data_IF_786092105908
#
_entry.id   IF_786092105908
#
_cell.length_a   1.000
_cell.length_b   1.000
_cell.length_c   1.000
_cell.angle_alpha   90.00
_cell.angle_beta   90.00
_cell.angle_gamma   90.00
#
_symmetry.space_group_name_H-M   'P 1'
#
loop_
_entity.id
_entity.type
_entity.pdbx_description
1 polymer ?
#
# COMPACT_ATOMS: atom_id res chain seq x y z
N UNK A 1 59.32 -18.68 -50.76
CA UNK A 1 58.86 -18.42 -49.50
C UNK A 1 57.86 -17.61 -49.73
N UNK A 2 56.60 -17.54 -49.45
CA UNK A 2 55.51 -16.41 -48.65
C UNK A 2 55.56 -16.56 -47.35
N UNK A 3 55.95 -15.02 -46.68
CA UNK A 3 55.06 -15.25 -45.46
C UNK A 3 53.83 -14.75 -45.22
N UNK A 4 52.82 -15.12 -44.57
CA UNK A 4 51.35 -14.82 -44.15
C UNK A 4 51.28 -14.50 -42.97
N UNK A 5 51.34 -12.80 -42.94
CA UNK A 5 50.70 -11.92 -41.42
C UNK A 5 49.56 -11.96 -41.20
N UNK A 6 49.38 -13.16 -40.61
CA UNK A 6 48.38 -13.08 -39.61
C UNK A 6 47.71 -11.95 -38.68
N UNK A 7 46.81 -11.27 -39.24
CA UNK A 7 46.01 -10.44 -38.55
C UNK A 7 44.82 -10.91 -37.09
N UNK A 8 45.74 -10.36 -36.44
CA UNK A 8 45.17 -10.90 -34.58
C UNK A 8 44.58 -9.60 -34.48
N UNK A 9 42.64 -10.10 -34.38
CA UNK A 9 41.93 -9.16 -34.22
C UNK A 9 41.90 -9.15 -32.65
N UNK A 10 41.63 -7.80 -32.34
CA UNK A 10 41.24 -7.63 -30.27
C UNK A 10 39.98 -7.49 -30.37
N UNK A 11 40.17 -8.93 -29.13
CA UNK A 11 39.10 -9.59 -28.54
C UNK A 11 38.84 -8.26 -27.31
N UNK A 12 37.66 -7.51 -27.88
CA UNK A 12 36.80 -6.75 -26.78
C UNK A 12 36.12 -7.37 -25.80
N UNK A 13 36.56 -7.74 -24.55
CA UNK A 13 36.12 -7.65 -23.22
C UNK A 13 35.03 -7.50 -23.03
N UNK A 14 33.92 -8.17 -23.13
CA UNK A 14 32.78 -6.91 -22.95
C UNK A 14 33.23 -7.25 -21.25
N UNK A 15 32.86 -5.70 -21.22
CA UNK A 15 32.33 -4.87 -19.11
C UNK A 15 31.62 -6.20 -18.75
N UNK A 16 31.77 -6.86 -17.59
CA UNK A 16 30.71 -7.69 -16.45
C UNK A 16 29.54 -6.29 -16.66
N UNK A 17 28.12 -6.68 -17.03
CA UNK A 17 27.27 -6.49 -17.04
C UNK A 17 26.86 -5.73 -15.35
N UNK A 18 27.10 -4.72 -15.03
CA UNK A 18 26.84 -4.15 -13.19
C UNK A 18 25.54 -5.24 -12.78
N UNK A 19 26.03 -5.78 -11.72
CA UNK A 19 25.06 -6.82 -10.97
C UNK A 19 24.03 -5.71 -10.22
N UNK A 20 22.88 -5.86 -10.37
CA UNK A 20 21.87 -5.28 -9.56
C UNK A 20 22.16 -5.21 -8.08
N UNK A 21 22.49 -3.72 -7.24
CA UNK A 21 22.68 -3.96 -5.54
C UNK A 21 21.38 -4.01 -4.97
N UNK A 22 20.93 -4.81 -4.69
CA UNK A 22 19.73 -5.04 -3.87
C UNK A 22 19.94 -3.62 -2.19
N UNK A 23 20.94 -3.69 -1.64
CA UNK A 23 21.43 -2.87 -0.66
C UNK A 23 21.28 -1.49 -0.92
N UNK A 24 22.01 -0.92 -2.12
CA UNK A 24 21.68 0.29 -2.40
C UNK A 24 20.79 0.63 -3.20
N UNK A 25 19.60 -0.41 -3.50
CA UNK A 25 18.37 0.13 -4.15
C UNK A 25 17.25 0.22 -2.98
N UNK A 26 17.73 -1.02 -1.70
CA UNK A 26 16.84 -0.58 -0.46
C UNK A 26 17.76 0.79 -0.02
N UNK A 27 18.26 1.42 -0.01
CA UNK A 27 19.14 2.74 1.06
C UNK A 27 18.29 4.02 0.11
N UNK A 28 18.32 3.45 -0.79
CA UNK A 28 17.46 4.78 -1.86
C UNK A 28 16.22 4.43 -1.81
N UNK A 29 15.42 3.29 -1.80
CA UNK A 29 14.20 3.55 -1.61
C UNK A 29 13.60 4.03 0.03
N UNK A 30 14.35 3.64 1.03
CA UNK A 30 14.39 4.32 2.07
C UNK A 30 14.80 6.01 2.35
N UNK A 31 15.68 6.37 1.85
CA UNK A 31 15.80 7.59 1.37
C UNK A 31 14.75 8.46 0.78
N UNK A 32 14.11 8.17 0.34
CA UNK A 32 13.14 8.91 -0.37
C UNK A 32 11.91 8.84 0.63
N UNK A 33 11.81 8.36 1.73
CA UNK A 33 10.19 8.49 2.67
C UNK A 33 10.51 10.34 2.80
N UNK A 34 8.96 10.51 3.06
CA UNK A 34 9.12 12.32 3.37
C UNK A 34 8.83 12.93 2.02
N UNK A 35 9.77 12.56 0.70
CA UNK A 35 9.43 13.18 -0.39
C UNK A 35 8.41 13.78 -1.06
N UNK A 36 8.18 14.67 -1.59
CA UNK A 36 6.52 15.21 -2.46
C UNK A 36 6.80 14.18 -3.67
N UNK A 37 5.39 13.93 -4.26
CA UNK A 37 5.32 13.28 -5.52
C UNK A 37 4.26 13.95 -5.86
N UNK A 38 4.50 14.91 -7.10
CA UNK A 38 3.96 15.77 -7.57
C UNK A 38 4.53 16.09 -9.11
N UNK A 39 3.85 16.53 -10.02
CA UNK A 39 3.97 16.93 -11.25
C UNK A 39 3.89 16.02 -12.19
N UNK A 40 3.73 14.81 -11.97
CA UNK A 40 3.59 13.22 -12.61
C UNK A 40 2.34 13.53 -13.75
N UNK A 41 2.33 13.17 -14.74
CA UNK A 41 0.99 13.45 -16.08
C UNK A 41 1.12 11.50 -16.98
N UNK A 42 0.06 10.88 -16.55
CA UNK A 42 -0.04 9.58 -16.91
C UNK A 42 -1.04 9.67 -17.76
N UNK A 43 -1.31 8.44 -18.29
CA UNK A 43 -2.85 7.88 -19.02
C UNK A 43 -3.07 6.71 -18.25
N UNK A 44 -4.72 6.84 -18.36
CA UNK A 44 -5.31 5.70 -17.78
C UNK A 44 -5.35 4.52 -19.04
N UNK A 45 -5.66 3.17 -18.69
CA UNK A 45 -6.36 2.26 -19.81
C UNK A 45 -7.43 2.65 -20.86
N UNK A 46 -7.97 3.92 -20.71
CA UNK A 46 -8.75 4.26 -21.92
C UNK A 46 -7.71 5.72 -22.56
N UNK A 47 -6.80 5.69 -22.40
CA UNK A 47 -5.82 7.10 -22.81
C UNK A 47 -6.24 8.06 -22.49
N UNK A 48 -6.77 8.49 -21.07
CA UNK A 48 -7.05 9.89 -20.86
C UNK A 48 -5.82 9.82 -19.80
N UNK A 49 -5.38 11.33 -19.92
CA UNK A 49 -4.74 12.08 -19.19
C UNK A 49 -5.11 11.84 -18.00
N UNK A 50 -4.47 11.81 -16.72
CA UNK A 50 -4.16 11.37 -15.18
C UNK A 50 -3.15 12.22 -14.68
N UNK A 51 -3.62 13.62 -13.61
CA UNK A 51 -2.36 13.74 -12.91
C UNK A 51 -2.36 13.35 -11.52
N UNK A 52 -1.53 12.88 -10.93
CA UNK A 52 -1.32 11.71 -9.74
C UNK A 52 -1.93 12.69 -8.94
N UNK A 53 -1.67 13.88 -8.73
CA UNK A 53 -2.79 15.19 -8.19
C UNK A 53 -4.01 15.33 -7.55
N UNK A 54 -4.49 14.32 -8.84
CA UNK A 54 -5.90 14.25 -8.24
C UNK A 54 -6.38 13.37 -7.07
N UNK A 55 -5.48 12.57 -6.98
CA UNK A 55 -5.74 11.66 -5.48
C UNK A 55 -5.22 11.93 -4.02
N UNK A 56 -5.02 13.70 -4.28
CA UNK A 56 -4.86 14.22 -3.32
C UNK A 56 -6.17 13.99 -2.32
N UNK A 57 -5.91 14.52 -0.77
CA UNK A 57 -6.92 14.99 0.36
C UNK A 57 -7.01 13.19 1.13
N UNK A 58 -6.63 11.91 0.15
CA UNK A 58 -6.68 10.96 0.64
C UNK A 58 -5.70 9.64 0.39
N UNK A 59 -5.38 8.60 1.09
CA UNK A 59 -3.83 7.81 1.18
C UNK A 59 -3.53 7.24 -0.53
N UNK A 60 -2.31 7.01 -0.85
CA UNK A 60 -2.37 6.52 -2.51
C UNK A 60 -1.54 5.41 -2.38
N UNK A 61 -1.98 4.41 -2.84
CA UNK A 61 -0.95 3.26 -2.34
C UNK A 61 -0.41 3.02 -4.45
N UNK A 62 0.83 3.23 -4.28
CA UNK A 62 1.54 3.15 -5.45
C UNK A 62 2.47 2.13 -6.14
N UNK A 63 2.16 1.00 -6.68
CA UNK A 63 3.17 -0.09 -7.73
C UNK A 63 3.69 0.15 -8.45
N UNK A 64 4.61 -0.26 -9.00
CA UNK A 64 5.19 -0.42 -10.46
C UNK A 64 5.45 -1.82 -10.85
N UNK A 65 5.05 -2.08 -12.14
CA UNK A 65 4.78 -3.37 -13.05
C UNK A 65 5.35 -3.02 -14.12
N UNK A 66 5.75 -3.90 -14.93
CA UNK A 66 5.83 -3.97 -16.22
C UNK A 66 5.00 -5.35 -16.85
N UNK A 67 4.36 -5.34 -17.76
CA UNK A 67 3.48 -6.13 -18.60
C UNK A 67 3.76 -7.16 -19.27
N UNK A 68 5.35 -7.27 -18.91
CA UNK A 68 6.27 -8.51 -19.73
C UNK A 68 6.74 -9.28 -18.69
N UNK A 69 6.71 -8.79 -17.76
CA UNK A 69 6.80 -9.99 -16.34
C UNK A 69 5.60 -11.03 -16.30
N UNK A 70 6.02 -12.47 -15.95
CA UNK A 70 5.63 -13.66 -15.89
C UNK A 70 5.60 -14.15 -14.86
N UNK A 71 6.46 -13.49 -13.88
CA UNK A 71 6.71 -13.71 -12.35
C UNK A 71 6.15 -13.06 -11.15
N UNK A 72 6.94 -12.24 -11.29
CA UNK A 72 6.91 -11.58 -9.94
C UNK A 72 5.56 -10.61 -9.67
N UNK A 73 5.49 -9.54 -10.76
CA UNK A 73 3.86 -8.50 -11.03
C UNK A 73 2.94 -9.51 -11.57
N UNK A 74 2.76 -10.47 -11.47
CA UNK A 74 1.48 -10.90 -11.12
C UNK A 74 1.14 -11.24 -9.61
N UNK A 75 2.66 -12.01 -9.04
CA UNK A 75 2.32 -12.46 -7.85
C UNK A 75 2.03 -11.05 -6.60
N UNK A 76 3.10 -10.24 -6.94
CA UNK A 76 2.52 -8.31 -6.29
C UNK A 76 1.05 -7.68 -6.15
N UNK A 77 0.85 -8.40 -7.66
CA UNK A 77 -0.71 -7.72 -8.17
C UNK A 77 -1.68 -8.45 -7.48
N UNK A 78 -1.69 -10.11 -6.70
CA UNK A 78 -2.36 -10.83 -6.12
C UNK A 78 -2.65 -10.46 -4.61
N UNK A 79 -1.21 -10.00 -3.99
CA UNK A 79 -0.99 -9.87 -2.95
C UNK A 79 -1.58 -8.41 -3.00
N UNK A 80 -1.23 -7.66 -3.64
CA UNK A 80 -2.27 -6.21 -3.56
C UNK A 80 -3.80 -6.41 -3.51
N UNK A 81 -4.42 -7.51 -4.23
CA UNK A 81 -6.19 -7.69 -4.74
C UNK A 81 -6.25 -8.01 -3.10
N UNK A 82 -5.51 -9.01 -2.48
CA UNK A 82 -5.53 -9.43 -1.17
C UNK A 82 -6.00 -8.22 -0.07
N UNK A 83 -4.49 -7.44 -0.01
CA UNK A 83 -4.50 -6.58 0.65
C UNK A 83 -5.61 -5.42 0.87
N UNK A 84 -5.51 -4.83 -0.90
CA UNK A 84 -6.56 -3.30 -0.86
C UNK A 84 -7.79 -3.83 -0.81
N UNK A 85 -8.49 -5.38 -1.04
CA UNK A 85 -9.43 -5.93 -0.60
C UNK A 85 -9.83 -5.68 0.92
N UNK A 86 -9.02 -6.00 1.77
CA UNK A 86 -9.12 -5.93 3.41
C UNK A 86 -9.48 -4.68 3.40
N UNK A 87 -8.38 -3.87 3.34
CA UNK A 87 -8.72 -2.42 3.35
C UNK A 87 -9.82 -1.81 3.05
N UNK A 88 -10.36 -1.99 1.71
CA UNK A 88 -11.45 -1.84 1.24
C UNK A 88 -12.63 -1.99 2.25
N UNK A 89 -13.01 -3.30 2.56
CA UNK A 89 -13.36 -3.88 3.52
C UNK A 89 -13.94 -3.12 4.97
N UNK A 90 -12.27 -2.73 5.69
CA UNK A 90 -12.95 -2.16 6.64
C UNK A 90 -13.02 -0.57 6.89
N UNK A 91 -12.57 0.22 5.50
CA UNK A 91 -12.54 1.56 5.44
C UNK A 91 -13.01 2.58 4.22
N UNK A 92 -13.65 1.24 3.77
CA UNK A 92 -14.80 1.48 2.01
C UNK A 92 -14.11 2.16 1.51
N UNK A 93 -14.12 2.29 -0.16
CA UNK A 93 -13.85 2.10 -1.07
C UNK A 93 -13.25 3.82 -1.14
N UNK A 94 -13.86 4.85 -0.58
CA UNK A 94 -13.67 6.25 -1.25
C UNK A 94 -12.44 6.67 -0.06
N UNK A 95 -11.92 5.81 1.07
CA UNK A 95 -11.05 6.28 1.82
C UNK A 95 -9.55 5.90 1.52
N UNK A 96 -9.68 5.12 0.27
CA UNK A 96 -7.52 5.39 -0.42
C UNK A 96 -7.91 5.55 -1.43
N UNK A 97 -7.12 5.23 -1.89
CA UNK A 97 -6.76 4.94 -3.96
C UNK A 97 -5.76 4.28 -3.91
N UNK A 98 -5.87 3.44 -5.14
CA UNK A 98 -4.29 3.01 -5.69
C UNK A 98 -3.91 2.38 -7.03
N UNK A 99 -2.81 3.35 -7.43
CA UNK A 99 -2.39 2.79 -8.74
C UNK A 99 -1.28 2.42 -9.44
N UNK A 100 -1.47 1.36 -10.36
CA UNK A 100 -0.35 0.48 -10.81
C UNK A 100 0.32 1.31 -11.77
N UNK A 101 1.30 2.01 -12.21
CA UNK A 101 2.51 1.99 -13.19
C UNK A 101 2.87 1.00 -13.91
N UNK A 102 3.20 1.11 -15.20
CA UNK A 102 3.71 0.74 -16.14
C UNK A 102 4.86 1.03 -16.02
N UNK A 103 6.30 0.18 -15.96
CA UNK A 103 8.06 1.18 -15.93
C UNK A 103 8.60 0.68 -17.16
N UNK A 104 8.05 0.20 -17.77
CA UNK A 104 8.11 -0.46 -19.53
C UNK A 104 7.68 0.50 -20.11
N UNK A 105 8.28 1.67 -20.75
CA UNK A 105 7.61 2.74 -21.45
C UNK A 105 7.28 1.99 -22.86
N UNK A 106 8.43 1.69 -23.41
CA UNK A 106 8.16 1.31 -24.46
C UNK A 106 7.26 -0.19 -25.01
N UNK A 107 6.84 -0.79 -23.54
CA UNK A 107 5.79 -2.07 -24.14
C UNK A 107 4.35 -1.95 -23.04
N UNK A 108 4.68 -1.22 -21.81
CA UNK A 108 3.48 -0.73 -20.73
C UNK A 108 2.31 -0.03 -21.41
N UNK A 109 1.55 -0.12 -22.77
CA UNK A 109 0.78 0.80 -23.49
C UNK A 109 -0.57 0.91 -22.79
N UNK A 110 -1.32 1.76 -22.77
CA UNK A 110 -2.79 1.41 -22.30
C UNK A 110 -3.43 0.37 -22.34
N UNK A 111 -3.35 -0.02 -23.36
CA UNK A 111 -4.01 -1.45 -24.06
C UNK A 111 -3.59 -2.84 -23.47
N UNK A 112 -1.99 -2.91 -23.38
CA UNK A 112 -1.27 -3.46 -22.01
C UNK A 112 -1.85 -3.68 -20.85
N UNK A 113 -1.63 -2.45 -20.18
CA UNK A 113 -2.02 -2.25 -19.12
C UNK A 113 -3.62 -2.55 -18.74
N UNK A 114 -4.48 -2.72 -19.56
CA UNK A 114 -5.81 -2.89 -19.59
C UNK A 114 -5.99 -4.17 -19.50
N UNK A 115 -5.38 -4.78 -20.43
CA UNK A 115 -5.36 -6.48 -20.50
C UNK A 115 -4.54 -7.53 -19.24
N UNK A 116 -3.23 -6.42 -18.60
CA UNK A 116 -2.81 -7.13 -17.20
C UNK A 116 -3.94 -7.06 -16.31
N UNK A 117 -4.22 -6.15 -16.06
CA UNK A 117 -5.07 -5.70 -15.26
C UNK A 117 -6.59 -6.69 -15.17
N UNK A 118 -7.21 -7.12 -16.65
CA UNK A 118 -8.59 -7.95 -16.62
C UNK A 118 -7.52 -9.10 -16.05
N UNK A 119 -6.46 -9.58 -16.69
CA UNK A 119 -6.23 -11.02 -16.98
C UNK A 119 -5.70 -11.20 -15.32
N UNK A 120 -5.30 -10.14 -14.99
CA UNK A 120 -4.83 -10.58 -12.67
C UNK A 120 -6.57 -10.30 -12.16
N UNK A 121 -7.20 -10.11 -12.89
CA UNK A 121 -8.70 -10.40 -11.84
C UNK A 121 -8.91 -9.36 -11.61
N UNK A 122 -8.15 -7.80 -11.49
CA UNK A 122 -8.58 -6.73 -10.54
C UNK A 122 -9.66 -5.84 -10.98
N UNK A 123 -10.83 -5.86 -9.89
CA UNK A 123 -11.84 -5.82 -9.58
C UNK A 123 -11.93 -4.16 -9.06
N UNK A 124 -11.44 -4.03 -7.78
CA UNK A 124 -11.38 -2.75 -7.16
C UNK A 124 -11.63 -1.41 -8.05
N UNK A 125 -12.78 -0.87 -7.76
CA UNK A 125 -12.77 0.49 -8.70
C UNK A 125 -12.37 1.42 -8.64
N UNK A 126 -11.59 1.71 -7.08
CA UNK A 126 -10.62 2.49 -6.48
C UNK A 126 -8.69 2.60 -6.91
N UNK A 127 -8.77 1.43 -7.93
CA UNK A 127 -7.85 1.05 -8.58
C UNK A 127 -7.47 1.39 -9.31
N UNK A 128 -6.64 2.17 -10.29
CA UNK A 128 -6.06 2.93 -11.28
C UNK A 128 -4.85 2.05 -12.11
N UNK A 129 -4.98 1.86 -13.48
CA UNK A 129 -3.63 1.34 -14.59
C UNK A 129 -3.30 1.84 -15.04
N UNK A 130 -2.02 3.07 -14.91
CA UNK A 130 -1.47 4.17 -15.74
C UNK A 130 -0.08 3.66 -16.61
N UNK A 131 -0.06 4.27 -17.86
CA UNK A 131 0.98 4.13 -18.52
C UNK A 131 2.05 5.91 -18.34
N UNK A 132 3.18 5.61 -18.93
CA UNK A 132 3.42 7.04 -19.12
C UNK A 132 4.60 6.82 -19.83
N UNK A 133 5.38 8.33 -20.38
CA UNK A 133 6.83 7.98 -21.10
C UNK A 133 7.57 7.99 -20.31
N UNK A 134 8.86 7.85 -21.20
CA UNK A 134 10.03 7.10 -20.32
C UNK A 134 10.61 8.31 -19.17
N UNK A 135 10.72 9.52 -19.83
CA UNK A 135 11.31 10.79 -19.32
C UNK A 135 10.06 10.79 -17.43
N UNK A 136 8.75 10.86 -17.77
CA UNK A 136 8.16 10.70 -16.55
C UNK A 136 8.23 9.65 -15.87
N UNK A 137 8.67 8.04 -16.36
CA UNK A 137 8.40 6.76 -15.34
C UNK A 137 9.83 7.25 -14.66
N UNK A 138 10.71 7.00 -15.51
CA UNK A 138 12.16 7.73 -14.99
C UNK A 138 12.20 9.08 -13.86
N UNK A 139 11.47 9.81 -14.10
CA UNK A 139 11.51 10.91 -12.91
C UNK A 139 10.66 10.23 -12.00
N UNK A 140 9.24 9.56 -12.02
CA UNK A 140 8.61 9.00 -10.70
C UNK A 140 9.67 8.06 -10.21
N UNK A 141 10.43 7.00 -10.72
CA UNK A 141 10.92 5.93 -10.06
C UNK A 141 12.30 6.67 -9.25
N UNK A 142 12.89 8.08 -9.76
CA UNK A 142 13.87 8.90 -9.12
C UNK A 142 13.26 8.86 -7.44
N UNK A 143 11.77 9.91 -7.74
CA UNK A 143 11.51 10.31 -7.12
C UNK A 143 11.13 9.13 -5.46
N UNK A 144 10.52 8.47 -6.14
CA UNK A 144 9.63 7.40 -4.84
C UNK A 144 11.00 6.91 -4.49
N UNK A 145 11.98 6.66 -5.29
CA UNK A 145 13.01 5.04 -4.68
C UNK A 145 13.22 4.00 -5.01
N UNK A 146 12.54 4.03 -6.71
CA UNK A 146 12.66 2.72 -6.68
C UNK A 146 13.71 2.68 -8.08
N UNK A 147 14.77 2.01 -7.97
CA UNK A 147 15.89 1.47 -8.69
C UNK A 147 15.14 0.13 -9.85
N UNK A 148 15.37 0.37 -10.56
CA UNK A 148 15.31 -0.81 -11.76
C UNK A 148 16.72 -0.88 -12.80
N UNK A 149 17.06 -2.27 -13.43
CA UNK A 149 18.07 -1.99 -14.37
C UNK A 149 17.45 -3.27 -15.41
N UNK A 150 17.59 -2.73 -16.56
CA UNK A 150 17.44 -3.95 -18.00
C UNK A 150 18.33 -4.68 -17.95
N UNK A 151 17.75 -6.25 -17.92
CA UNK A 151 18.60 -7.71 -17.49
C UNK A 151 18.36 -8.43 -18.73
N UNK A 152 19.19 -9.70 -18.87
CA UNK A 152 18.24 -10.45 -19.96
C UNK A 152 17.08 -11.32 -19.65
N UNK A 153 16.53 -11.21 -18.52
CA UNK A 153 15.15 -12.02 -18.13
C UNK A 153 14.00 -10.67 -18.29
N UNK A 154 14.03 -9.13 -18.60
CA UNK A 154 13.62 -8.20 -18.57
C UNK A 154 13.92 -7.08 -17.50
N UNK A 155 14.16 -7.26 -16.64
CA UNK A 155 14.04 -6.15 -15.66
C UNK A 155 14.80 -6.83 -14.12
N UNK A 156 16.00 -6.03 -14.10
CA UNK A 156 16.31 -6.87 -12.18
C UNK A 156 15.93 -5.37 -11.34
N UNK A 157 15.34 -5.52 -10.67
CA UNK A 157 14.67 -4.80 -9.20
C UNK A 157 14.24 -5.26 -7.98
N UNK A 158 14.15 -4.19 -6.89
CA UNK A 158 13.26 -4.59 -5.61
C UNK A 158 11.87 -4.63 -6.35
N UNK A 159 11.60 -5.37 -5.34
CA UNK A 159 9.48 -4.91 -5.15
C UNK A 159 9.74 -4.72 -4.44
N UNK A 160 8.38 -3.16 -4.51
CA UNK A 160 8.47 -2.17 -3.45
C UNK A 160 6.78 -1.68 -3.66
N UNK A 161 6.21 -1.37 -2.41
CA UNK A 161 4.81 -0.62 -3.03
C UNK A 161 5.11 0.52 -2.13
N UNK A 162 4.26 1.52 -2.42
CA UNK A 162 4.84 3.37 -2.00
C UNK A 162 3.94 3.47 -1.55
N UNK A 163 3.77 4.25 -0.57
CA UNK A 163 2.04 4.87 0.21
C UNK A 163 2.72 6.42 0.74
N UNK A 164 1.44 6.73 0.03
CA UNK A 164 1.86 8.22 -0.24
C UNK A 164 0.24 8.89 1.05
N UNK A 165 0.75 9.91 1.85
CA UNK A 165 -0.15 10.22 2.40
C UNK A 165 -1.30 11.49 1.71
N UNK A 166 -2.35 12.39 2.64
CA UNK A 166 -3.12 13.02 1.66
C UNK A 166 -2.41 14.30 1.28
N UNK A 167 -1.43 14.51 1.46
CA UNK A 167 -0.73 15.73 0.96
C UNK A 167 0.11 15.48 -0.05
N UNK A 168 0.53 14.12 -1.15
CA UNK A 168 1.42 12.96 -1.71
C UNK A 168 2.49 12.94 -1.19
N UNK A 169 3.06 12.85 0.12
CA UNK A 169 4.23 12.77 0.65
C UNK A 169 4.28 10.98 0.93
N UNK A 170 5.53 10.54 0.58
CA UNK A 170 5.61 9.38 0.63
C UNK A 170 6.03 9.19 2.56
N UNK A 171 5.21 8.63 2.66
CA UNK A 171 4.85 7.56 3.81
C UNK A 171 5.78 6.56 4.62
N UNK A 172 5.48 5.53 3.62
CA UNK A 172 6.11 4.39 4.01
C UNK A 172 6.23 3.51 2.66
N UNK A 173 7.48 2.69 2.84
CA UNK A 173 7.48 1.72 1.61
C UNK A 173 6.95 0.08 2.07
N UNK A 174 6.56 -0.63 1.52
CA UNK A 174 6.55 -2.14 1.54
C UNK A 174 7.40 -3.12 0.75
N UNK A 175 7.89 -3.40 1.10
CA UNK A 175 8.85 -4.29 -0.05
C UNK A 175 8.40 -6.41 0.19
N UNK A 176 8.75 -6.36 -1.15
CA UNK A 176 8.29 -8.28 -1.21
C UNK A 176 7.24 -7.77 -1.98
N UNK A 177 6.95 -8.92 -2.61
CA UNK A 177 6.21 -9.64 -3.55
C UNK A 177 4.99 -10.39 -2.62
N UNK A 178 5.38 -10.98 -1.56
CA UNK A 178 4.00 -11.41 -1.23
C UNK A 178 4.36 -11.29 0.28
N UNK A 179 3.52 -9.86 1.19
CA UNK A 179 3.14 -9.21 2.03
C UNK A 179 2.24 -9.70 3.31
N UNK A 180 2.27 -9.80 4.52
CA UNK A 180 0.44 -10.16 4.65
C UNK A 180 -0.16 -8.59 4.63
N UNK A 181 -1.00 -8.36 4.35
CA UNK A 181 -2.19 -7.61 4.33
C UNK A 181 -1.99 -6.28 5.38
N UNK A 182 -1.35 -7.06 6.56
CA UNK A 182 -1.17 -5.75 7.73
C UNK A 182 -0.06 -4.75 7.25
N UNK A 183 0.84 -5.20 6.60
CA UNK A 183 1.93 -4.36 6.02
C UNK A 183 1.55 -3.13 5.15
N UNK A 184 0.43 -3.45 4.48
CA UNK A 184 -0.32 -2.22 3.56
C UNK A 184 -1.33 -1.73 4.32
N UNK A 185 -2.12 -2.60 5.15
CA UNK A 185 -3.66 -1.86 5.79
C UNK A 185 -3.55 -0.99 6.90
N UNK A 186 -2.45 -1.64 7.75
CA UNK A 186 -2.05 -1.04 9.18
C UNK A 186 -1.14 0.77 8.47
N UNK A 187 -0.64 1.36 7.57
CA UNK A 187 -0.12 2.40 7.51
C UNK A 187 -1.61 3.36 6.84
N UNK A 188 -2.28 2.79 6.14
CA UNK A 188 -3.47 3.26 5.62
C UNK A 188 -4.35 3.72 6.11
N UNK A 189 -4.65 2.18 7.50
CA UNK A 189 -5.27 2.92 8.89
C UNK A 189 -5.08 4.26 9.72
N UNK A 190 -3.08 4.36 9.86
CA UNK A 190 -2.57 5.38 10.18
C UNK A 190 -2.96 6.24 9.47
N UNK A 191 -2.80 6.64 8.71
CA UNK A 191 -3.42 7.52 7.39
C UNK A 191 -4.23 8.52 7.63
N UNK A 192 -6.01 7.48 7.54
CA UNK A 192 -7.09 7.76 7.63
C UNK A 192 -7.15 8.30 8.83
N UNK A 193 -7.47 7.74 9.88
CA UNK A 193 -7.17 8.03 11.17
C UNK A 193 -6.64 8.64 11.70
N UNK A 194 -5.53 8.82 11.60
CA UNK A 194 -4.24 9.58 12.47
C UNK A 194 -3.97 11.26 12.04
N UNK A 195 -4.70 11.70 10.72
CA UNK A 195 -4.79 12.81 10.49
C UNK A 195 -6.14 13.47 10.92
N UNK A 196 -5.99 14.32 12.09
CA UNK A 196 -7.14 15.14 12.71
C UNK A 196 -8.80 14.51 12.55
N UNK A 197 -9.18 13.37 12.84
CA UNK A 197 -10.19 13.25 13.22
C UNK A 197 -10.74 13.88 14.56
N UNK A 198 -11.31 15.47 14.26
CA UNK A 198 -12.00 15.98 15.63
C UNK A 198 -12.56 15.40 17.06
N UNK A 199 -11.94 15.14 17.84
CA UNK A 199 -12.15 14.36 19.09
C UNK A 199 -13.68 14.53 19.45
N UNK A 200 -13.79 16.09 18.99
CA UNK A 200 -15.20 16.87 19.39
C UNK A 200 -16.53 16.30 18.51
N UNK A 201 -16.25 16.05 17.62
CA UNK A 201 -17.20 14.97 16.76
C UNK A 201 -17.70 13.54 16.74
N UNK A 202 -19.09 13.03 16.85
CA UNK A 202 -19.53 12.00 17.23
C UNK A 202 -18.86 10.87 16.09
N UNK A 203 -19.16 11.36 14.84
CA UNK A 203 -17.89 10.59 13.37
C UNK A 203 -16.98 10.10 14.21
N UNK A 204 -16.09 11.11 14.43
CA UNK A 204 -14.27 10.83 15.03
C UNK A 204 -14.31 9.89 16.05
N UNK A 205 -15.39 10.23 16.86
CA UNK A 205 -15.35 8.93 18.01
C UNK A 205 -15.50 7.35 17.67
N UNK A 206 -16.77 7.43 16.80
CA UNK A 206 -17.22 6.39 16.12
C UNK A 206 -15.88 5.20 15.10
N UNK A 207 -15.29 6.09 14.80
CA UNK A 207 -14.03 6.17 13.67
C UNK A 207 -13.11 5.19 14.30
N UNK A 208 -12.91 6.22 15.80
CA UNK A 208 -11.77 6.00 16.54
C UNK A 208 -11.62 4.18 17.65
N UNK A 209 -13.16 4.27 17.73
CA UNK A 209 -14.01 2.91 18.35
C UNK A 209 -13.85 1.66 17.12
N UNK A 210 -14.11 1.84 15.77
CA UNK A 210 -13.51 1.45 14.60
C UNK A 210 -11.99 0.96 14.62
N UNK A 211 -11.34 1.52 14.82
CA UNK A 211 -9.82 2.00 14.56
C UNK A 211 -9.00 0.55 15.85
N UNK A 212 -9.95 1.15 17.01
CA UNK A 212 -9.22 0.25 18.20
C UNK A 212 -9.84 -1.31 18.15
N UNK A 213 -10.95 -1.62 17.26
CA UNK A 213 -11.74 -2.66 17.59
C UNK A 213 -11.39 -3.35 16.37
N UNK A 214 -10.86 -3.26 15.23
CA UNK A 214 -10.32 -4.14 14.13
C UNK A 214 -9.32 -4.78 14.30
N UNK A 215 -8.93 -5.92 14.03
CA UNK A 215 -8.03 -6.72 14.77
C UNK A 215 -7.80 -7.75 13.19
N UNK A 216 -7.03 -7.91 13.15
CA UNK A 216 -6.42 -8.82 11.88
C UNK A 216 -6.09 -10.10 12.45
N UNK A 217 -6.91 -11.16 11.53
CA UNK A 217 -7.12 -12.72 12.03
C UNK A 217 -6.25 -13.32 10.72
N UNK A 218 -4.95 -13.79 11.61
CA UNK A 218 -3.79 -14.48 10.66
C UNK A 218 -4.20 -15.89 10.02
N UNK A 219 -5.57 -16.45 10.57
CA UNK A 219 -5.22 -17.55 10.36
C UNK A 219 -7.24 -17.55 9.12
N UNK A 220 -7.13 -16.40 9.15
CA UNK A 220 -8.56 -16.51 7.97
C UNK A 220 -7.85 -15.47 7.12
N UNK A 221 -7.17 -14.75 7.32
CA UNK A 221 -6.40 -13.66 6.25
C UNK A 221 -7.56 -12.60 6.26
N UNK A 222 -8.26 -12.32 7.01
CA UNK A 222 -9.62 -11.11 7.23
C UNK A 222 -8.94 -10.16 8.81
N UNK A 223 -9.67 -9.18 8.26
CA UNK A 223 -10.02 -7.79 9.39
C UNK A 223 -11.31 -8.47 10.19
N UNK A 224 -11.56 -8.48 10.96
CA UNK A 224 -12.65 -8.92 12.31
C UNK A 224 -13.00 -8.05 13.44
N UNK A 225 -13.85 -7.27 13.65
CA UNK A 225 -14.24 -6.32 14.70
C UNK A 225 -14.32 -7.21 16.03
N UNK A 226 -13.50 -6.44 16.62
CA UNK A 226 -13.32 -7.40 17.98
C UNK A 226 -14.39 -6.73 19.44
N UNK A 227 -14.93 -7.61 20.01
CA UNK A 227 -16.17 -7.21 20.16
C UNK A 227 -15.91 -7.24 21.84
N UNK A 228 -14.52 -7.89 22.22
CA UNK A 228 -13.84 -8.33 23.95
C UNK A 228 -14.18 -6.87 24.23
N UNK A 229 -13.85 -5.72 24.15
CA UNK A 229 -13.61 -4.47 25.25
C UNK A 229 -15.34 -4.21 24.94
N UNK A 230 -16.11 -4.51 24.61
CA UNK A 230 -17.33 -3.96 24.96
C UNK A 230 -18.62 -4.75 25.78
N UNK A 231 -17.84 -6.43 25.48
CA UNK A 231 -18.40 -7.22 26.64
C UNK A 231 -17.81 -6.94 28.11
N UNK A 232 -16.37 -6.58 28.04
CA UNK A 232 -15.63 -6.25 29.03
C UNK A 232 -16.13 -5.25 29.69
N UNK A 233 -16.39 -4.46 29.17
CA UNK A 233 -17.38 -2.72 29.00
C UNK A 233 -18.48 -3.09 30.31
N UNK A 234 -19.60 -3.97 29.58
CA UNK A 234 -20.89 -4.51 29.80
C UNK A 234 -20.69 -5.36 31.40
N UNK A 235 -19.55 -6.21 31.17
CA UNK A 235 -19.28 -6.96 31.92
C UNK A 235 -18.87 -6.03 33.64
N UNK A 236 -18.30 -5.49 33.58
CA UNK A 236 -17.72 -4.04 34.98
C UNK A 236 -18.85 -3.13 34.96
N UNK A 237 -19.61 -2.91 34.23
CA UNK A 237 -20.92 -1.62 34.70
C UNK A 237 -21.61 -2.87 35.31
N UNK A 238 -21.91 -3.83 34.59
CA UNK A 238 -23.15 -4.60 35.67
C UNK A 238 -22.41 -5.47 37.07
N UNK A 239 -21.12 -5.44 36.77
CA UNK A 239 -20.98 -5.88 38.66
C UNK A 239 -20.56 -4.66 39.09
N UNK A 240 -20.43 -3.39 38.98
CA UNK A 240 -20.22 -1.77 39.63
C UNK A 240 -21.97 -1.65 39.94
N UNK A 241 -23.12 -1.74 38.77
CA UNK A 241 -24.67 -1.26 39.41
C UNK A 241 -24.86 -2.50 40.50
N UNK A 242 -24.42 -3.34 40.33
CA UNK A 242 -25.09 -4.79 41.59
C UNK A 242 -24.41 -4.31 42.75
N UNK A 243 -23.26 -3.98 42.77
CA UNK A 243 -22.52 -3.42 43.97
C UNK A 243 -23.26 -2.03 44.47
N UNK A 244 -23.81 -1.51 43.88
CA UNK A 244 -24.34 -0.07 44.00
C UNK A 244 -25.69 -0.11 44.49
N UNK A 245 -26.05 -1.35 43.69
CA UNK A 245 -27.72 -1.81 43.92
C UNK A 245 -27.57 -2.30 45.69
N UNK A 246 -26.43 -3.23 46.20
CA UNK A 246 -26.87 -3.49 47.39
C UNK A 246 -26.50 -2.62 48.12
N UNK A 247 -25.41 -1.74 48.14
CA UNK A 247 -24.78 -0.84 49.05
C UNK A 247 -25.91 0.30 49.23
N UNK A 248 -26.77 0.94 48.01
CA UNK A 248 -28.52 1.63 48.15
C UNK A 248 -29.20 0.55 48.86
N UNK A 249 -29.82 -0.35 48.89
CA UNK A 249 -30.33 -1.46 49.41
C UNK A 249 -30.35 -0.93 50.86
N UNK A 250 -28.90 -1.58 51.56
CA UNK A 250 -28.04 -1.97 52.78
C UNK A 250 -28.66 -0.37 53.75
N UNK A 251 -28.02 0.71 52.96
CA UNK A 251 -28.52 2.16 53.19
C UNK A 251 -29.74 2.62 53.34
N UNK A 252 -30.57 1.96 52.63
CA UNK A 252 -32.25 2.34 52.94
C UNK A 252 -32.53 1.74 53.81
N UNK A 253 -32.05 0.25 54.40
CA UNK A 253 -31.97 -0.44 55.15
C UNK A 253 -32.10 0.03 56.49
N UNK A 254 -30.94 0.39 56.78
CA UNK A 254 -30.62 1.09 58.06
C UNK A 254 -31.14 2.60 58.06
N UNK A 255 -31.43 3.07 57.26
CA UNK A 255 -32.20 4.57 57.68
C UNK A 255 -34.23 4.18 57.54
N UNK A 256 -34.44 3.41 57.53
CA UNK A 256 -35.81 2.89 58.16
C UNK A 256 -35.29 1.65 59.27
N UNK A 257 -35.45 2.51 60.69
CA UNK A 257 -34.86 2.40 61.78
C UNK A 257 -36.19 1.65 62.56
N UNK A 258 -35.76 0.65 63.52
CA UNK A 258 -37.19 -0.09 63.88
C UNK A 258 -38.22 1.26 64.62
N UNK A 259 -39.19 0.78 64.25
CA UNK A 259 -40.37 1.35 64.90
C UNK A 259 -40.82 0.84 66.31
#
# INVERSE_FOLDING_TARGET
MTLAAGLAAPSVLAAPAAQFDEQAALATSQAAIGREVAGFRFHDTAGRAVMLERYRGKPLVVSLIYTGCNNTCPVITQTLIDALSAAEEVFGTNAFAAVTVGFDAAQDTPERMRAFRRDQGVRLTNWTFLSGDAPTIDALARTIGFAFTPSPAGYDHMVQTTILDGEGRIYRQVYGDDFAAPSLVEPLKALIFGTEASILSLDGLIDRVRLFCTVYNPSSGRYRFDYSLFIGMAAGLSVLGFLAFLLLREWRRTRAGPA
#
